data_IF_812000554480
#
_entry.id   IF_812000554480
#
_cell.length_a   1.000
_cell.length_b   1.000
_cell.length_c   1.000
_cell.angle_alpha   90.00
_cell.angle_beta   90.00
_cell.angle_gamma   90.00
#
_symmetry.space_group_name_H-M   'P 1'
#
loop_
_entity.id
_entity.type
_entity.pdbx_description
1 polymer ?
#
# COMPACT_ATOMS: atom_id res chain seq x y z
N UNK A 1 14.65 50.88 -34.31
CA UNK A 1 13.19 50.15 -33.96
C UNK A 1 13.51 48.65 -33.31
N UNK A 2 14.20 47.77 -32.96
CA UNK A 2 14.32 46.36 -32.67
C UNK A 2 13.09 45.57 -32.27
N UNK A 3 12.44 45.22 -32.93
CA UNK A 3 11.22 44.34 -32.37
C UNK A 3 11.43 43.23 -31.84
N UNK A 4 11.77 43.10 -29.96
CA UNK A 4 11.85 41.89 -29.57
C UNK A 4 10.75 40.83 -29.60
N UNK A 5 10.76 39.80 -30.57
CA UNK A 5 9.70 39.00 -30.27
C UNK A 5 9.91 37.82 -29.28
N UNK A 6 8.98 38.04 -28.28
CA UNK A 6 8.82 37.06 -27.46
C UNK A 6 8.36 35.68 -28.25
N UNK A 7 9.06 34.51 -28.11
CA UNK A 7 8.98 33.32 -28.07
C UNK A 7 8.11 32.62 -27.29
N UNK A 8 7.15 31.85 -28.02
CA UNK A 8 5.74 31.19 -27.16
C UNK A 8 5.90 30.55 -26.39
N UNK A 9 5.92 30.45 -25.19
CA UNK A 9 5.99 29.84 -23.73
C UNK A 9 5.40 28.10 -24.71
N UNK A 10 6.11 26.89 -24.50
CA UNK A 10 6.37 25.87 -25.02
C UNK A 10 4.87 25.55 -23.94
N UNK A 11 3.53 25.12 -24.31
CA UNK A 11 2.91 24.58 -23.96
C UNK A 11 3.15 23.38 -23.55
N UNK A 12 2.80 22.74 -21.94
CA UNK A 12 3.11 21.64 -21.93
C UNK A 12 1.78 20.17 -22.01
N UNK A 13 2.51 19.78 -23.14
CA UNK A 13 1.40 18.58 -23.66
C UNK A 13 0.20 18.08 -22.71
N UNK A 14 -0.93 17.88 -22.70
CA UNK A 14 -2.13 17.16 -21.70
C UNK A 14 -1.74 15.48 -21.21
N UNK A 15 -0.89 15.41 -21.74
CA UNK A 15 -0.01 13.92 -21.57
C UNK A 15 0.73 14.18 -19.93
N UNK A 16 1.12 15.16 -19.96
CA UNK A 16 2.44 15.19 -19.15
C UNK A 16 2.10 16.23 -17.73
N UNK A 17 0.71 16.64 -18.12
CA UNK A 17 -0.42 17.25 -16.87
C UNK A 17 -0.46 16.15 -15.75
N UNK A 18 -0.53 14.71 -15.78
CA UNK A 18 -0.77 13.63 -15.14
C UNK A 18 0.09 12.62 -14.58
N UNK A 19 1.77 13.45 -14.84
CA UNK A 19 2.75 12.88 -14.21
C UNK A 19 2.85 13.19 -12.41
N UNK A 20 2.22 12.25 -11.85
CA UNK A 20 2.67 12.04 -10.04
C UNK A 20 3.93 12.01 -9.62
N UNK A 21 4.45 13.08 -8.92
CA UNK A 21 5.83 13.35 -8.97
C UNK A 21 6.18 12.38 -7.50
N UNK A 22 6.78 11.41 -7.87
CA UNK A 22 6.95 9.99 -6.87
C UNK A 22 8.99 10.43 -6.68
N UNK A 23 9.19 10.65 -7.22
CA UNK A 23 10.93 11.04 -7.03
C UNK A 23 11.59 10.92 -5.68
N UNK A 24 10.39 11.53 -4.24
CA UNK A 24 10.63 10.78 -3.29
C UNK A 24 11.36 9.49 -2.65
N UNK A 25 10.20 8.45 -3.48
CA UNK A 25 10.16 7.33 -3.53
C UNK A 25 11.99 6.48 -4.06
N UNK A 26 11.87 5.82 -3.11
CA UNK A 26 13.60 4.86 -3.52
C UNK A 26 13.02 3.57 -3.03
N UNK A 27 13.71 2.48 -4.39
CA UNK A 27 14.00 1.35 -4.10
C UNK A 27 14.68 0.94 -2.85
N UNK A 28 13.95 -0.16 -2.55
CA UNK A 28 14.61 -0.42 -0.87
C UNK A 28 13.73 0.29 0.63
N UNK A 29 13.02 1.18 -0.05
CA UNK A 29 12.31 1.51 1.19
C UNK A 29 11.70 0.69 1.92
N UNK A 30 11.91 0.41 3.40
CA UNK A 30 11.05 -0.47 4.24
C UNK A 30 10.24 -0.04 5.07
N UNK A 31 8.97 -0.09 5.66
CA UNK A 31 7.89 -0.08 6.73
C UNK A 31 7.60 -1.90 7.35
N UNK A 32 6.88 -1.42 8.25
CA UNK A 32 7.18 -2.18 9.54
C UNK A 32 5.71 -1.54 10.10
N UNK A 33 4.97 -3.28 10.65
CA UNK A 33 3.75 -2.83 11.98
C UNK A 33 3.85 -4.15 12.60
N UNK A 34 3.18 -3.35 13.35
CA UNK A 34 3.39 -4.97 15.11
C UNK A 34 1.43 -5.32 15.77
N UNK A 35 1.16 -6.09 16.07
CA UNK A 35 0.18 -6.51 16.40
C UNK A 35 0.38 -7.75 17.57
N UNK A 36 -0.43 -7.02 18.70
CA UNK A 36 -0.68 -7.88 19.53
C UNK A 36 -2.14 -9.00 18.91
N UNK A 37 -1.79 -10.54 19.03
CA UNK A 37 -2.89 -11.03 18.52
C UNK A 37 -3.64 -11.62 20.14
N UNK A 38 -4.86 -10.71 19.32
CA UNK A 38 -5.97 -11.00 20.55
C UNK A 38 -7.18 -11.78 19.96
N UNK A 39 -8.35 -11.99 20.93
CA UNK A 39 -9.92 -13.42 20.22
C UNK A 39 -9.81 -12.74 19.29
N UNK A 40 -9.95 -11.20 19.04
CA UNK A 40 -11.19 -10.18 17.61
C UNK A 40 -10.17 -10.52 16.62
N UNK A 41 -8.83 -11.04 16.76
CA UNK A 41 -8.30 -11.23 15.52
C UNK A 41 -8.25 -12.53 14.95
N UNK A 42 -8.80 -13.29 15.58
CA UNK A 42 -8.88 -14.72 15.04
C UNK A 42 -9.65 -15.34 14.53
N UNK A 43 -9.90 -16.64 13.05
CA UNK A 43 -10.18 -17.42 12.18
C UNK A 43 -12.15 -16.75 12.25
N UNK A 44 -12.39 -17.07 13.60
CA UNK A 44 -13.88 -17.49 13.87
C UNK A 44 -14.75 -16.29 14.11
N UNK A 45 -13.55 -14.90 14.84
CA UNK A 45 -14.35 -13.80 15.27
C UNK A 45 -14.51 -12.88 13.91
N UNK A 46 -13.19 -13.20 12.29
CA UNK A 46 -13.21 -12.08 11.31
C UNK A 46 -14.35 -12.88 10.67
N UNK A 47 -14.44 -14.82 10.34
CA UNK A 47 -15.70 -14.78 9.47
C UNK A 47 -14.63 -16.11 8.56
N UNK A 48 -13.51 -16.02 8.42
CA UNK A 48 -12.78 -16.70 7.59
C UNK A 48 -11.88 -17.76 7.85
N UNK A 49 -12.78 -18.46 9.43
CA UNK A 49 -12.21 -20.13 8.86
C UNK A 49 -13.02 -19.94 10.79
N UNK A 50 -12.44 -21.55 10.91
CA UNK A 50 -13.47 -22.02 12.59
C UNK A 50 -12.14 -22.11 13.40
N UNK A 51 -10.76 -22.17 13.29
CA UNK A 51 -9.81 -22.61 13.98
C UNK A 51 -9.41 -20.84 14.45
N UNK A 52 -9.23 -21.41 16.15
CA UNK A 52 -9.19 -20.13 17.29
C UNK A 52 -7.90 -19.91 17.35
N UNK A 53 -7.11 -19.02 15.90
CA UNK A 53 -5.37 -18.72 15.45
C UNK A 53 -5.74 -17.40 14.81
N UNK A 54 -4.40 -16.62 14.55
CA UNK A 54 -4.47 -15.39 13.73
C UNK A 54 -5.23 -15.58 12.42
N UNK A 55 -6.36 -14.42 11.86
CA UNK A 55 -6.84 -15.18 10.80
C UNK A 55 -6.43 -14.40 9.79
N UNK A 56 -5.78 -15.03 8.67
CA UNK A 56 -5.41 -14.72 7.49
C UNK A 56 -5.57 -13.07 6.83
N UNK A 57 -6.71 -12.64 6.98
CA UNK A 57 -7.54 -11.42 6.49
C UNK A 57 -6.70 -10.20 7.56
N UNK A 58 -6.31 -10.53 8.60
CA UNK A 58 -5.55 -9.85 10.13
C UNK A 58 -4.19 -9.35 9.65
N UNK A 59 -3.43 -11.08 8.47
CA UNK A 59 -1.75 -10.65 8.11
C UNK A 59 -2.34 -9.96 7.61
N UNK A 60 -2.58 -10.04 6.33
CA UNK A 60 -2.95 -9.52 5.27
C UNK A 60 -3.12 -7.45 5.49
N UNK A 61 -4.34 -7.26 6.68
CA UNK A 61 -4.14 -5.85 6.88
C UNK A 61 -3.21 -5.20 7.68
N UNK A 62 -2.26 -6.21 8.30
CA UNK A 62 -0.77 -5.57 9.14
C UNK A 62 0.41 -5.46 7.74
N UNK A 63 0.59 -6.55 6.85
CA UNK A 63 1.00 -6.39 5.49
C UNK A 63 0.75 -5.04 5.25
N UNK A 64 -0.02 -4.82 4.61
CA UNK A 64 -0.94 -3.39 4.10
C UNK A 64 -0.50 -2.05 4.65
N UNK A 65 -0.45 -2.11 6.15
CA UNK A 65 -0.09 -1.10 7.15
C UNK A 65 1.15 -0.80 7.16
N UNK A 66 2.39 -2.24 6.97
CA UNK A 66 3.86 -1.86 6.96
C UNK A 66 4.42 -1.35 5.38
N UNK A 67 3.25 -1.68 4.87
CA UNK A 67 3.56 -1.22 3.17
C UNK A 67 3.23 0.55 3.31
N UNK A 68 1.87 0.60 3.90
CA UNK A 68 1.91 2.43 4.32
C UNK A 68 3.07 2.76 5.28
N UNK A 69 3.18 2.14 5.78
CA UNK A 69 4.13 2.90 7.30
C UNK A 69 5.74 2.79 5.99
N UNK A 70 6.08 2.76 4.90
CA UNK A 70 7.22 2.66 4.18
C UNK A 70 7.30 3.87 2.89
N UNK A 71 5.83 4.24 2.75
CA UNK A 71 5.87 5.21 1.45
C UNK A 71 4.97 5.86 2.09
N UNK A 72 3.55 6.10 2.14
CA UNK A 72 2.32 6.80 2.31
C UNK A 72 3.37 8.50 2.86
N UNK A 73 3.83 8.69 3.94
CA UNK A 73 4.14 9.91 4.07
C UNK A 73 4.94 10.84 3.04
N UNK A 74 5.59 10.03 2.05
CA UNK A 74 6.35 10.45 1.10
C UNK A 74 5.99 10.79 -0.51
N UNK A 75 4.42 10.48 -0.58
CA UNK A 75 3.79 10.73 -1.44
C UNK A 75 3.39 12.31 -1.71
N UNK A 76 3.17 12.94 -2.75
CA UNK A 76 2.85 14.31 -2.69
C UNK A 76 1.47 14.80 -2.01
N UNK A 77 1.08 15.87 -1.70
CA UNK A 77 -0.38 16.45 -1.33
C UNK A 77 -1.51 16.11 -2.65
N UNK A 78 -2.15 16.00 -1.23
CA UNK A 78 -3.82 15.20 -2.52
C UNK A 78 -3.56 13.81 -2.93
N UNK A 79 -2.35 13.26 -2.92
CA UNK A 79 -2.48 11.42 -3.73
C UNK A 79 -2.20 10.94 -1.87
N UNK A 80 -2.91 9.33 -2.30
CA UNK A 80 -3.17 8.36 -1.13
C UNK A 80 -2.57 7.13 -2.20
N UNK A 81 -1.79 6.13 -1.50
CA UNK A 81 -2.25 4.87 -2.02
C UNK A 81 -3.22 4.20 -1.78
N UNK A 82 -3.49 2.78 -2.71
CA UNK A 82 -4.52 1.88 -2.64
C UNK A 82 -3.74 0.79 -3.38
N UNK A 83 -4.45 -0.74 -2.08
CA UNK A 83 -4.07 -1.73 -2.22
C UNK A 83 -4.98 -2.39 -3.16
N UNK A 84 -4.31 -3.09 -4.78
CA UNK A 84 -4.81 -3.57 -6.13
C UNK A 84 -4.50 -4.91 -6.10
N UNK A 85 -3.69 -5.59 -5.41
CA UNK A 85 -3.05 -6.85 -5.54
C UNK A 85 -2.09 -7.30 -4.63
N UNK A 86 -2.56 -8.87 -4.29
CA UNK A 86 -1.80 -9.89 -3.23
C UNK A 86 -1.62 -10.86 -3.39
N UNK A 87 -0.11 -11.14 -3.65
CA UNK A 87 0.29 -12.78 -3.70
C UNK A 87 1.44 -13.15 -2.50
N UNK A 88 0.21 -13.40 -1.21
CA UNK A 88 0.72 -14.17 -0.30
C UNK A 88 0.49 -14.78 0.41
N UNK A 89 1.35 -15.81 0.69
CA UNK A 89 1.00 -17.15 1.29
C UNK A 89 0.87 -16.76 2.79
N UNK A 90 -0.18 -17.86 3.76
CA UNK A 90 -0.02 -17.73 5.14
C UNK A 90 0.26 -18.95 5.60
N UNK A 91 1.34 -19.29 6.17
CA UNK A 91 1.96 -20.69 6.48
C UNK A 91 2.03 -21.10 7.33
N UNK A 92 2.19 -20.28 8.45
CA UNK A 92 1.83 -21.10 9.88
C UNK A 92 1.01 -20.35 10.77
N UNK A 93 0.45 -21.08 11.54
CA UNK A 93 -0.58 -20.29 12.48
C UNK A 93 -0.02 -19.86 13.44
N UNK A 94 -0.40 -18.71 14.17
CA UNK A 94 -0.34 -17.74 15.50
C UNK A 94 -1.32 -17.93 16.45
N UNK A 95 -1.45 -18.12 18.01
CA UNK A 95 -2.08 -18.48 19.03
C UNK A 95 -2.12 -16.88 19.79
N UNK A 96 -3.73 -16.73 20.00
CA UNK A 96 -3.82 -15.56 20.83
C UNK A 96 -2.24 -15.43 21.81
N UNK A 97 -2.19 -14.01 21.81
CA UNK A 97 -1.47 -13.96 22.67
C UNK A 97 0.09 -13.38 22.11
N UNK A 98 0.42 -14.30 21.13
CA UNK A 98 1.45 -13.58 20.32
C UNK A 98 1.46 -12.59 19.50
N UNK A 99 3.00 -11.27 19.47
CA UNK A 99 3.21 -10.32 18.66
C UNK A 99 3.43 -11.05 17.14
N UNK A 100 2.80 -10.18 16.41
CA UNK A 100 2.91 -10.35 15.00
C UNK A 100 3.94 -9.47 14.60
N UNK A 101 4.77 -9.02 13.70
CA UNK A 101 5.52 -7.96 13.25
C UNK A 101 5.49 -8.43 11.37
N UNK A 102 4.86 -7.76 10.39
CA UNK A 102 5.03 -7.49 9.14
C UNK A 102 6.46 -6.38 8.69
N UNK A 103 6.58 -6.63 7.36
CA UNK A 103 7.58 -6.05 6.74
C UNK A 103 7.25 -5.60 5.68
N UNK A 104 7.51 -4.44 5.35
CA UNK A 104 7.33 -4.16 3.68
C UNK A 104 8.49 -3.48 3.37
N UNK A 105 8.93 -3.67 2.22
CA UNK A 105 10.43 -3.26 1.07
C UNK A 105 9.60 -2.75 -0.14
N UNK A 106 9.41 -1.69 -0.74
CA UNK A 106 9.51 -1.41 -1.85
C UNK A 106 10.90 -1.76 -2.61
N UNK A 107 10.36 -2.55 -3.84
CA UNK A 107 11.13 -3.76 -4.65
C UNK A 107 10.96 -2.71 -6.05
N UNK A 108 10.08 -2.27 -6.80
CA UNK A 108 9.71 -1.44 -8.59
C UNK A 108 8.69 -0.48 -7.76
N UNK A 109 8.46 0.34 -8.64
CA UNK A 109 8.22 1.56 -9.02
C UNK A 109 7.91 1.29 -10.80
N UNK A 110 6.44 1.15 -10.96
CA UNK A 110 5.94 1.46 -12.48
C UNK A 110 4.86 1.82 -12.85
N UNK A 111 5.16 3.51 -13.33
CA UNK A 111 4.48 4.58 -13.05
C UNK A 111 4.25 4.74 -11.69
N UNK A 112 2.68 4.78 -11.50
CA UNK A 112 1.78 4.89 -10.51
C UNK A 112 1.80 3.64 -9.26
N UNK A 113 2.40 2.39 -9.73
CA UNK A 113 2.09 1.37 -9.26
C UNK A 113 3.39 0.79 -8.23
N UNK A 114 3.36 0.95 -7.51
CA UNK A 114 4.22 0.66 -6.10
C UNK A 114 4.29 -0.80 -5.89
N UNK A 115 4.94 -1.65 -5.81
CA UNK A 115 5.26 -3.42 -5.83
C UNK A 115 6.60 -3.56 -4.72
N UNK A 116 5.91 -4.27 -3.64
CA UNK A 116 6.43 -4.58 -2.23
C UNK A 116 6.59 -6.50 -2.26
N UNK A 117 7.91 -6.26 -1.83
CA UNK A 117 7.76 -7.67 -1.29
C UNK A 117 7.65 -7.41 0.30
N UNK A 118 6.85 -8.63 1.04
CA UNK A 118 6.24 -8.39 2.04
C UNK A 118 6.54 -9.84 2.85
N UNK A 119 6.96 -9.96 4.22
CA UNK A 119 6.95 -10.65 5.18
C UNK A 119 6.15 -10.63 6.87
N UNK A 120 5.94 -11.21 7.32
CA UNK A 120 5.32 -11.51 8.33
C UNK A 120 6.04 -12.55 9.44
N UNK A 121 5.95 -12.34 10.56
CA UNK A 121 7.02 -13.55 11.32
C UNK A 121 5.54 -12.75 12.89
N UNK A 122 5.63 -14.17 13.75
CA UNK A 122 5.48 -14.14 15.29
C UNK A 122 6.64 -14.50 15.69
N UNK A 123 6.64 -14.47 17.21
CA UNK A 123 7.60 -14.67 17.97
C UNK A 123 8.48 -15.77 17.87
N UNK A 124 7.85 -16.46 17.09
CA UNK A 124 8.56 -18.26 16.88
C UNK A 124 9.38 -18.09 15.63
N UNK A 125 8.59 -17.57 14.18
CA UNK A 125 8.91 -18.58 13.17
C UNK A 125 8.09 -17.35 12.03
N UNK A 126 8.54 -17.05 11.02
CA UNK A 126 7.60 -16.71 9.72
C UNK A 126 6.99 -17.42 9.77
N UNK A 127 5.74 -16.59 9.65
CA UNK A 127 3.91 -16.87 9.06
C UNK A 127 3.73 -16.25 7.80
N UNK A 128 4.32 -15.63 7.01
CA UNK A 128 3.57 -15.03 5.82
C UNK A 128 4.85 -14.50 5.05
N UNK A 129 4.99 -14.61 3.68
CA UNK A 129 5.13 -13.86 2.35
C UNK A 129 4.89 -13.57 1.39
N UNK A 130 5.38 -12.90 0.47
CA UNK A 130 4.78 -12.80 -0.76
C UNK A 130 5.26 -11.27 -1.66
N UNK A 131 4.55 -11.02 -2.51
CA UNK A 131 4.14 -9.39 -3.31
C UNK A 131 2.66 -8.48 -2.94
N UNK A 132 2.94 -7.37 -2.32
CA UNK A 132 1.64 -6.69 -2.60
C UNK A 132 2.20 -5.56 -3.32
N UNK A 133 0.81 -4.94 -4.81
CA UNK A 133 1.01 -4.05 -4.98
C UNK A 133 -0.13 -2.73 -4.78
N UNK A 134 0.76 -1.71 -4.39
CA UNK A 134 -0.28 -0.59 -4.13
C UNK A 134 -0.41 0.43 -5.45
N UNK A 135 -1.40 0.93 -5.78
CA UNK A 135 -1.70 2.12 -6.93
C UNK A 135 -1.57 3.59 -6.05
N UNK A 136 -0.94 4.50 -6.57
CA UNK A 136 -0.81 6.06 -6.21
C UNK A 136 -1.88 6.61 -6.84
N UNK A 137 -3.17 7.41 -6.32
CA UNK A 137 -4.39 7.76 -6.51
C UNK A 137 -4.43 9.44 -6.22
N UNK A 138 -4.61 9.96 -7.60
CA UNK A 138 -5.48 11.29 -6.83
C UNK A 138 -6.52 11.54 -5.88
N UNK A 139 -6.74 12.15 -4.47
CA UNK A 139 -7.85 11.73 -3.80
C UNK A 139 -8.93 12.46 -4.34
N UNK A 140 -9.00 13.71 -4.89
CA UNK A 140 -10.60 14.32 -5.19
C UNK A 140 -10.91 13.59 -6.60
N UNK A 141 -9.91 12.98 -7.49
CA UNK A 141 -10.82 12.55 -8.66
C UNK A 141 -11.16 11.70 -8.24
N UNK A 142 -10.61 10.31 -7.60
CA UNK A 142 -11.13 9.08 -6.44
C UNK A 142 -12.60 9.47 -6.49
N UNK A 143 -12.83 10.29 -5.41
CA UNK A 143 -13.60 10.57 -5.15
C UNK A 143 -15.29 10.90 -5.95
N UNK A 144 -14.99 11.52 -6.41
CA UNK A 144 -15.36 12.34 -7.77
C UNK A 144 -15.67 10.80 -8.36
N UNK A 145 -15.40 9.85 -8.96
CA UNK A 145 -15.14 8.57 -9.39
C UNK A 145 -16.66 7.35 -8.49
N UNK A 146 -16.08 7.64 -6.77
CA UNK A 146 -16.80 6.60 -6.51
C UNK A 146 -18.40 7.75 -6.02
N UNK A 147 -18.29 8.89 -5.97
CA UNK A 147 -19.41 9.19 -5.96
C UNK A 147 -20.48 9.25 -7.50
N UNK A 148 -19.79 8.77 -8.52
CA UNK A 148 -20.44 8.20 -9.91
C UNK A 148 -21.00 6.90 -9.54
N UNK A 149 -20.45 6.28 -8.57
CA UNK A 149 -21.11 4.83 -8.14
C UNK A 149 -22.35 5.36 -7.57
N UNK A 150 -22.20 5.88 -6.79
CA UNK A 150 -23.22 6.14 -6.01
C UNK A 150 -24.72 6.83 -6.03
N UNK A 151 -24.71 7.23 -7.91
CA UNK A 151 -25.41 7.67 -8.70
C UNK A 151 -25.29 9.47 -8.53
N UNK A 152 -24.73 9.95 -7.76
CA UNK A 152 -24.53 11.13 -7.55
C UNK A 152 -23.78 12.10 -8.90
#
# INVERSE_FOLDING_TARGET
MTFCATAPRAQTPPWQLSMIDLSHLKIGMKGSADLLVGPEHTAPRIGSGRVAVLATPVMINLIEAAALAAVEHLLPDGHQSLGIHLDVRHFAATPVGMRIHATAELVRLDGRTLVFQVEAHDEKEPIGSGSHERVVVNVARFDQRIQRKLGA
#
